data_IF_016710949465
#
_entry.id   IF_016710949465
#
_cell.length_a   1.000
_cell.length_b   1.000
_cell.length_c   1.000
_cell.angle_alpha   90.00
_cell.angle_beta   90.00
_cell.angle_gamma   90.00
#
_symmetry.space_group_name_H-M   'P 1'
#
loop_
_entity.id
_entity.type
_entity.pdbx_description
1 polymer ?
#
# COMPACT_ATOMS: atom_id res chain seq x y z
N UNK A 1 18.15 34.74 85.67
CA UNK A 1 17.99 34.20 83.65
C UNK A 1 16.77 33.02 83.49
N UNK A 2 15.93 33.59 83.30
CA UNK A 2 14.80 32.63 83.05
C UNK A 2 15.31 32.67 81.29
N UNK A 3 15.03 31.81 80.88
CA UNK A 3 15.26 31.60 79.12
C UNK A 3 13.46 31.13 78.76
N UNK A 4 13.19 31.93 77.68
CA UNK A 4 12.16 31.84 77.42
C UNK A 4 12.31 31.31 75.83
N UNK A 5 11.38 29.69 75.78
CA UNK A 5 11.72 28.98 74.13
C UNK A 5 9.97 30.15 73.29
N UNK A 6 10.76 30.45 72.19
CA UNK A 6 9.53 30.87 71.21
C UNK A 6 9.39 29.90 70.14
N UNK A 7 8.65 29.22 69.87
CA UNK A 7 8.03 28.08 68.59
C UNK A 7 8.17 28.92 67.79
N UNK A 8 7.96 29.15 66.47
CA UNK A 8 7.95 29.90 65.51
C UNK A 8 7.18 28.90 64.27
N UNK A 9 6.22 28.67 63.88
CA UNK A 9 5.53 27.65 63.34
C UNK A 9 5.53 28.44 61.97
N UNK A 10 6.18 27.72 60.84
CA UNK A 10 6.16 28.33 59.61
C UNK A 10 4.95 27.57 58.94
N UNK A 11 3.78 29.22 58.36
CA UNK A 11 2.88 28.34 57.73
C UNK A 11 3.44 27.88 55.81
N UNK A 12 3.48 27.02 55.66
CA UNK A 12 3.46 26.64 54.10
C UNK A 12 2.72 26.84 53.72
N UNK A 13 2.35 27.95 52.53
CA UNK A 13 1.40 28.04 51.47
C UNK A 13 1.37 27.10 50.59
N UNK A 14 0.38 26.14 50.57
CA UNK A 14 0.63 25.76 48.98
C UNK A 14 -0.58 26.38 48.34
N UNK A 15 0.37 26.22 47.15
CA UNK A 15 -0.68 26.87 45.51
C UNK A 15 -0.85 25.59 45.12
N UNK A 16 -1.94 25.52 45.07
CA UNK A 16 -2.58 24.41 44.17
C UNK A 16 -2.89 25.52 42.51
N UNK A 17 -1.85 24.30 42.01
CA UNK A 17 -2.08 24.62 40.00
C UNK A 17 -3.41 23.81 40.25
N UNK A 18 -4.17 24.54 39.87
CA UNK A 18 -4.99 23.90 39.35
C UNK A 18 -4.95 24.29 37.69
N UNK A 19 -5.04 22.55 37.71
CA UNK A 19 -4.59 22.05 35.90
C UNK A 19 -5.83 23.34 35.29
N UNK A 20 -6.22 24.26 34.26
CA UNK A 20 -6.57 24.96 33.67
C UNK A 20 -7.12 23.56 32.75
N UNK A 21 -8.56 23.09 32.80
CA UNK A 21 -9.09 21.94 31.62
C UNK A 21 -10.13 23.34 30.79
N UNK A 22 -8.71 23.55 29.72
CA UNK A 22 -9.30 24.18 28.82
C UNK A 22 -10.19 23.29 28.09
N UNK A 23 -11.15 23.15 28.06
CA UNK A 23 -12.40 21.69 27.61
C UNK A 23 -12.23 22.67 25.64
N UNK A 24 -11.72 21.81 25.47
CA UNK A 24 -11.77 21.47 24.20
C UNK A 24 -12.97 21.12 23.49
N UNK A 25 -13.71 22.12 22.72
CA UNK A 25 -15.24 21.73 22.58
C UNK A 25 -15.15 20.80 21.95
N UNK A 26 -16.11 19.01 22.30
CA UNK A 26 -16.09 18.51 20.81
C UNK A 26 -15.86 19.09 19.40
N UNK A 27 -15.33 19.00 18.29
CA UNK A 27 -15.07 18.93 16.90
C UNK A 27 -16.97 18.18 16.66
N UNK A 28 -17.56 19.30 16.02
CA UNK A 28 -18.92 18.80 15.01
C UNK A 28 -18.48 17.79 15.04
N UNK A 29 -20.13 16.62 15.34
CA UNK A 29 -19.82 15.15 14.77
C UNK A 29 -19.95 15.46 13.17
N UNK A 30 -18.89 14.55 12.48
CA UNK A 30 -19.18 14.40 11.30
C UNK A 30 -20.31 13.92 10.51
N UNK A 31 -20.49 14.69 9.28
CA UNK A 31 -21.47 14.50 8.44
C UNK A 31 -21.37 13.95 6.88
N UNK A 32 -22.11 13.14 5.93
CA UNK A 32 -22.02 12.66 4.82
C UNK A 32 -20.95 11.99 4.38
N UNK A 33 -20.84 11.14 5.81
CA UNK A 33 -20.41 9.68 5.70
C UNK A 33 -21.15 8.38 4.47
N UNK A 34 -20.66 8.36 3.43
CA UNK A 34 -21.08 7.33 2.88
C UNK A 34 -20.32 6.08 2.55
N UNK A 35 -19.17 5.66 3.03
CA UNK A 35 -18.68 4.63 3.17
C UNK A 35 -17.82 4.49 4.63
N UNK A 36 -17.63 5.68 5.59
CA UNK A 36 -17.16 5.00 6.46
C UNK A 36 -17.88 4.99 7.82
N UNK A 37 -18.40 4.21 8.71
CA UNK A 37 -19.23 4.18 9.53
C UNK A 37 -19.18 5.33 10.46
N UNK A 38 -20.27 5.48 11.44
CA UNK A 38 -20.20 6.40 12.17
C UNK A 38 -19.56 6.75 13.58
N UNK A 39 -19.36 5.28 13.76
CA UNK A 39 -18.38 5.60 15.35
C UNK A 39 -16.77 5.50 14.27
N UNK A 40 -16.24 5.47 13.17
CA UNK A 40 -15.23 5.38 12.93
C UNK A 40 -14.28 6.60 13.40
N UNK A 41 -12.64 6.61 13.77
CA UNK A 41 -11.98 7.48 14.28
C UNK A 41 -11.52 8.27 12.87
N UNK A 42 -12.57 9.35 11.97
CA UNK A 42 -12.70 9.77 11.25
C UNK A 42 -10.96 10.92 10.65
N UNK A 43 -10.55 11.27 12.25
CA UNK A 43 -9.54 12.44 12.22
C UNK A 43 -8.11 11.66 11.97
N UNK A 44 -8.12 9.88 12.29
CA UNK A 44 -7.39 8.91 11.84
C UNK A 44 -7.14 8.97 10.46
N UNK A 45 -8.22 8.06 9.92
CA UNK A 45 -8.71 7.66 8.61
C UNK A 45 -8.00 9.30 7.50
N UNK A 46 -8.79 10.46 8.09
CA UNK A 46 -8.22 11.62 7.27
C UNK A 46 -6.67 11.80 7.12
N UNK A 47 -6.22 11.76 8.37
CA UNK A 47 -4.33 11.93 8.62
C UNK A 47 -3.79 10.92 7.82
N UNK A 48 -4.41 9.48 7.38
CA UNK A 48 -3.69 8.80 7.04
C UNK A 48 -3.90 8.85 5.70
N UNK A 49 -4.89 9.12 4.85
CA UNK A 49 -5.36 9.81 3.47
C UNK A 49 -4.24 10.99 3.49
N UNK A 50 -3.97 11.57 4.12
CA UNK A 50 -3.20 13.58 3.91
C UNK A 50 -1.76 12.57 3.68
N UNK A 51 -1.06 11.39 4.80
CA UNK A 51 0.28 11.03 4.48
C UNK A 51 0.52 10.46 3.31
N UNK A 52 -0.76 9.20 2.78
CA UNK A 52 -0.34 8.61 1.78
C UNK A 52 -0.67 9.38 0.46
N UNK A 53 -1.44 10.38 0.45
CA UNK A 53 -1.26 11.38 -1.09
C UNK A 53 -0.23 12.35 -0.41
N UNK A 54 0.51 12.79 0.39
CA UNK A 54 1.41 13.93 0.49
C UNK A 54 0.72 15.26 0.77
N UNK A 55 -0.62 15.56 0.86
CA UNK A 55 -1.78 16.54 1.02
C UNK A 55 -1.92 16.90 1.93
N UNK A 56 -2.56 18.05 2.06
CA UNK A 56 -3.64 18.79 2.85
C UNK A 56 -5.11 18.40 3.26
N UNK A 57 -5.83 18.98 4.05
CA UNK A 57 -7.40 18.56 3.99
C UNK A 57 -8.04 19.75 2.63
N UNK A 58 -7.65 20.51 2.41
CA UNK A 58 -8.36 21.00 0.97
C UNK A 58 -7.85 20.82 -0.15
N UNK A 59 -7.24 19.79 -0.04
CA UNK A 59 -6.95 18.95 -1.61
C UNK A 59 -8.38 18.29 -1.70
N UNK A 60 -9.31 17.59 -0.89
CA UNK A 60 -10.65 16.90 -1.33
C UNK A 60 -11.81 17.29 -0.32
N UNK A 61 -11.24 18.33 0.57
CA UNK A 61 -12.99 19.76 1.22
C UNK A 61 -12.81 20.33 0.85
N UNK A 62 -14.06 21.28 1.17
CA UNK A 62 -13.95 22.59 0.98
C UNK A 62 -14.02 23.05 2.45
N UNK A 63 -13.22 24.14 2.13
CA UNK A 63 -12.75 25.04 3.95
C UNK A 63 -13.78 25.38 4.58
N UNK A 64 -14.24 25.60 5.66
CA UNK A 64 -15.16 25.53 6.43
C UNK A 64 -16.84 24.64 6.00
N UNK A 65 -17.01 23.80 5.08
CA UNK A 65 -17.89 23.00 4.99
C UNK A 65 -16.82 21.63 4.55
N UNK A 66 -16.65 21.02 5.24
CA UNK A 66 -15.84 19.08 4.91
C UNK A 66 -16.90 18.57 4.83
N UNK A 67 -18.08 18.47 4.85
CA UNK A 67 -19.53 17.61 4.45
C UNK A 67 -19.47 18.04 2.83
N UNK A 68 -19.52 19.00 2.45
CA UNK A 68 -19.65 19.13 0.80
C UNK A 68 -18.94 18.68 0.32
N UNK A 69 -20.10 17.92 -0.95
CA UNK A 69 -19.48 17.28 -2.33
C UNK A 69 -19.29 18.42 -3.49
N UNK A 70 -18.90 19.41 -3.10
CA UNK A 70 -18.53 20.19 -4.32
C UNK A 70 -17.22 20.06 -5.06
N UNK A 71 -16.26 19.50 -3.85
CA UNK A 71 -14.94 19.64 -4.63
C UNK A 71 -14.62 17.67 -5.18
N UNK A 72 -14.93 17.66 -6.28
CA UNK A 72 -14.71 16.37 -7.02
C UNK A 72 -13.37 15.28 -6.93
N UNK A 73 -12.88 16.20 -6.49
CA UNK A 73 -11.54 14.60 -5.42
C UNK A 73 -12.16 13.97 -4.43
N UNK A 74 -13.01 14.65 -3.67
CA UNK A 74 -13.94 13.74 -2.51
C UNK A 74 -14.33 12.33 -2.97
N UNK A 75 -14.90 12.70 -4.84
CA UNK A 75 -16.00 11.50 -4.30
C UNK A 75 -14.75 10.21 -5.54
N UNK A 76 -13.56 10.95 -6.15
CA UNK A 76 -12.52 10.00 -6.38
C UNK A 76 -12.04 9.46 -5.17
N UNK A 77 -11.82 10.25 -4.05
CA UNK A 77 -11.01 9.61 -2.78
C UNK A 77 -12.38 8.23 -2.51
N UNK A 78 -13.67 8.40 -2.30
CA UNK A 78 -14.72 7.69 -2.19
C UNK A 78 -14.68 6.50 -3.03
N UNK A 79 -14.28 6.78 -4.35
CA UNK A 79 -14.01 5.52 -5.45
C UNK A 79 -12.61 4.33 -4.61
N UNK A 80 -11.49 5.32 -4.56
CA UNK A 80 -10.69 4.76 -3.91
C UNK A 80 -10.55 3.59 -2.34
N UNK A 81 -11.58 4.25 -2.18
CA UNK A 81 -11.81 3.84 -0.91
C UNK A 81 -12.65 2.30 -1.35
N UNK A 82 -13.58 2.24 -2.46
CA UNK A 82 -14.30 1.17 -2.69
C UNK A 82 -13.15 0.18 -3.30
N UNK A 83 -12.26 0.46 -4.25
CA UNK A 83 -10.79 -0.02 -4.80
C UNK A 83 -10.25 -0.88 -3.74
N UNK A 84 -9.76 -0.32 -2.64
CA UNK A 84 -9.33 -1.05 -1.37
C UNK A 84 -9.77 -1.85 -1.09
N UNK A 85 -11.22 -1.59 -0.90
CA UNK A 85 -12.04 -2.73 -0.30
C UNK A 85 -12.67 -4.31 -0.95
N UNK A 86 -12.20 -3.68 -2.65
CA UNK A 86 -12.46 -4.76 -3.29
C UNK A 86 -11.08 -5.73 -3.36
N UNK A 87 -9.90 -4.68 -3.07
CA UNK A 87 -8.53 -5.66 -2.83
C UNK A 87 -8.56 -6.66 -1.95
N UNK A 88 -9.15 -6.14 -1.11
CA UNK A 88 -9.33 -7.17 0.24
C UNK A 88 -9.66 -8.40 -0.09
N UNK A 89 -10.94 -8.24 -0.41
CA UNK A 89 -11.36 -10.26 -1.21
C UNK A 89 -10.50 -10.89 -1.64
N UNK A 90 -9.13 -10.52 -2.27
CA UNK A 90 -8.56 -11.07 -3.17
C UNK A 90 -7.28 -11.36 -1.85
N UNK A 91 -7.08 -11.59 -0.70
CA UNK A 91 -6.14 -11.40 0.53
C UNK A 91 -7.15 -11.97 1.42
N UNK A 92 -6.71 -13.74 1.83
CA UNK A 92 -7.39 -14.42 2.92
C UNK A 92 -6.89 -13.82 4.38
N UNK A 93 -6.12 -12.87 4.47
CA UNK A 93 -5.75 -12.44 5.55
C UNK A 93 -5.89 -10.97 5.83
N UNK A 94 -6.57 -10.39 4.92
CA UNK A 94 -7.11 -9.36 5.18
C UNK A 94 -8.58 -9.58 5.68
N UNK A 95 -8.68 -8.97 7.13
CA UNK A 95 -9.59 -9.19 7.80
C UNK A 95 -10.70 -7.58 8.22
N UNK A 96 -11.87 -7.44 8.38
CA UNK A 96 -12.57 -6.44 8.65
C UNK A 96 -13.00 -5.64 6.76
N UNK A 97 -13.32 -4.30 7.44
CA UNK A 97 -13.49 -3.58 6.31
C UNK A 97 -13.04 -2.21 6.29
N UNK A 98 -12.11 -2.06 5.43
CA UNK A 98 -11.18 -0.61 5.54
C UNK A 98 -12.33 0.59 5.78
N UNK A 99 -11.89 1.48 6.93
CA UNK A 99 -10.55 1.61 7.45
C UNK A 99 -10.54 0.46 8.90
N UNK A 100 -11.22 -0.49 8.96
CA UNK A 100 -11.59 -1.15 10.10
C UNK A 100 -10.85 -2.65 10.00
N UNK A 101 -9.64 -3.00 10.62
CA UNK A 101 -9.44 -4.64 11.27
C UNK A 101 -7.66 -4.29 10.35
N UNK A 102 -7.22 -5.42 9.68
CA UNK A 102 -6.13 -5.57 8.99
C UNK A 102 -6.86 -5.93 7.55
N UNK A 103 -5.52 -5.42 6.38
CA UNK A 103 -5.85 -5.10 5.56
C UNK A 103 -4.32 -4.96 5.00
N UNK A 104 -4.21 -6.38 3.64
CA UNK A 104 -2.94 -6.64 2.90
C UNK A 104 -2.19 -5.24 2.41
N UNK A 105 -2.84 -4.25 1.61
CA UNK A 105 -3.17 -3.35 0.93
C UNK A 105 -4.11 -2.20 1.71
N UNK A 106 -3.20 -0.92 1.50
CA UNK A 106 -3.72 0.63 1.71
C UNK A 106 -3.36 1.38 1.28
N UNK A 107 -3.76 2.75 1.07
CA UNK A 107 -3.68 4.13 0.55
C UNK A 107 -1.84 4.36 0.44
N UNK A 108 -0.94 4.10 1.60
CA UNK A 108 0.62 4.28 1.28
C UNK A 108 1.10 3.31 0.28
N UNK A 109 0.51 1.98 0.50
CA UNK A 109 0.83 0.99 -0.50
C UNK A 109 1.28 1.37 -1.54
N UNK A 110 0.34 1.79 -2.22
CA UNK A 110 0.54 2.50 -3.36
C UNK A 110 1.17 3.81 -3.75
N UNK A 111 0.36 5.16 -3.02
CA UNK A 111 0.70 6.29 -3.19
C UNK A 111 1.90 6.72 -2.76
N UNK A 112 2.04 6.45 -1.58
CA UNK A 112 3.80 6.71 -1.50
C UNK A 112 3.79 8.30 -1.07
N UNK A 113 2.67 9.19 -0.46
CA UNK A 113 3.59 10.67 -0.42
C UNK A 113 2.94 11.72 -1.69
N UNK A 114 2.14 10.48 -2.88
CA UNK A 114 2.29 10.98 -4.07
C UNK A 114 0.54 10.82 -5.00
N UNK A 115 0.42 12.06 -5.00
CA UNK A 115 -1.21 12.34 -5.56
C UNK A 115 -1.65 10.81 -6.51
N UNK A 116 -0.30 10.82 -7.60
CA UNK A 116 -0.71 9.76 -8.36
C UNK A 116 0.62 8.50 -8.17
N UNK A 117 0.30 7.44 -7.86
CA UNK A 117 1.22 6.33 -7.38
C UNK A 117 2.24 6.45 -8.91
N UNK A 118 3.24 5.93 -8.74
CA UNK A 118 4.44 5.53 -9.18
C UNK A 118 4.20 3.84 -10.14
N UNK A 119 4.19 3.91 -11.51
CA UNK A 119 3.93 2.55 -12.00
C UNK A 119 4.82 1.98 -12.57
N UNK A 120 6.10 2.45 -12.51
CA UNK A 120 7.83 1.81 -13.52
C UNK A 120 8.81 1.78 -11.89
N UNK A 121 9.49 0.90 -12.40
CA UNK A 121 10.69 0.79 -11.38
C UNK A 121 11.64 1.57 -12.11
N UNK A 122 12.12 2.99 -10.92
CA UNK A 122 13.48 3.80 -11.24
C UNK A 122 14.44 3.12 -11.93
N UNK A 123 14.82 1.95 -11.47
CA UNK A 123 16.11 1.29 -11.62
C UNK A 123 15.63 -0.42 -12.25
N UNK A 124 16.29 -0.64 -13.22
CA UNK A 124 16.46 -2.29 -12.98
C UNK A 124 17.01 -3.21 -12.43
N UNK A 125 16.39 -4.31 -12.25
CA UNK A 125 17.13 -5.26 -11.15
C UNK A 125 18.27 -5.71 -11.52
N UNK A 126 19.55 -5.95 -10.93
CA UNK A 126 21.05 -6.65 -11.87
C UNK A 126 21.51 -7.94 -10.50
N UNK A 127 21.06 -8.75 -11.68
CA UNK A 127 22.12 -9.66 -10.79
C UNK A 127 23.65 -9.94 -10.96
N UNK A 128 23.81 -11.39 -10.67
CA UNK A 128 25.93 -11.46 -10.36
C UNK A 128 25.62 -11.25 -12.26
N UNK A 129 25.10 -11.99 -12.96
CA UNK A 129 25.79 -12.49 -14.35
C UNK A 129 25.47 -11.04 -15.04
N UNK A 130 24.38 -10.01 -15.16
CA UNK A 130 24.20 -8.52 -15.22
C UNK A 130 25.80 -7.84 -14.89
N UNK A 131 26.26 -7.75 -13.42
CA UNK A 131 27.25 -7.58 -13.04
C UNK A 131 28.39 -7.88 -13.62
N UNK A 132 28.65 -8.84 -14.05
CA UNK A 132 29.64 -9.40 -15.05
C UNK A 132 29.96 -9.19 -16.47
N UNK A 133 28.95 -8.50 -16.60
CA UNK A 133 28.74 -8.70 -18.21
C UNK A 133 28.34 -9.24 -19.31
N UNK A 134 27.73 -10.62 -18.73
CA UNK A 134 27.21 -11.22 -19.50
C UNK A 134 25.70 -11.13 -20.31
N UNK A 135 25.88 -11.82 -21.67
CA UNK A 135 24.97 -11.27 -22.28
C UNK A 135 23.70 -11.03 -21.92
N UNK A 136 22.46 -10.87 -21.99
CA UNK A 136 21.37 -11.00 -21.93
C UNK A 136 20.49 -12.18 -22.17
N UNK A 137 19.87 -13.07 -21.35
CA UNK A 137 19.55 -14.33 -21.42
C UNK A 137 18.59 -13.80 -23.24
N UNK A 138 19.01 -14.85 -24.30
CA UNK A 138 18.45 -14.59 -25.48
C UNK A 138 17.00 -14.86 -25.38
N UNK A 139 16.26 -13.80 -26.34
CA UNK A 139 14.94 -14.07 -26.61
C UNK A 139 14.24 -15.70 -26.74
N UNK A 140 13.19 -16.17 -26.22
CA UNK A 140 12.77 -17.17 -26.42
C UNK A 140 10.91 -17.38 -26.32
N UNK A 141 10.38 -17.82 -27.13
CA UNK A 141 9.27 -18.40 -27.20
C UNK A 141 8.44 -18.60 -25.71
N UNK A 142 7.52 -17.57 -25.72
CA UNK A 142 6.99 -17.73 -23.99
C UNK A 142 5.96 -19.61 -24.35
N UNK A 143 6.30 -20.08 -23.17
CA UNK A 143 6.25 -21.65 -22.62
C UNK A 143 4.97 -21.61 -21.50
N UNK A 144 3.99 -22.44 -21.73
CA UNK A 144 3.35 -22.43 -20.22
C UNK A 144 2.48 -20.96 -19.34
N UNK A 145 2.61 -19.96 -20.68
CA UNK A 145 2.03 -18.87 -20.83
C UNK A 145 0.80 -18.40 -19.86
N UNK A 146 -0.36 -19.83 -19.86
CA UNK A 146 -1.60 -19.53 -18.98
C UNK A 146 -2.05 -18.33 -19.42
N UNK A 147 -2.02 -17.23 -18.54
CA UNK A 147 -2.96 -16.58 -18.53
C UNK A 147 -2.40 -15.46 -19.52
N UNK A 148 -1.27 -15.45 -20.02
CA UNK A 148 -0.71 -14.47 -20.87
C UNK A 148 -1.25 -15.10 -22.14
N UNK A 149 -1.08 -13.99 -23.05
CA UNK A 149 -1.06 -13.61 -24.58
C UNK A 149 0.04 -14.42 -25.25
N UNK A 150 -0.37 -14.99 -25.74
CA UNK A 150 0.78 -16.32 -26.91
C UNK A 150 1.94 -15.62 -27.43
N UNK A 151 1.83 -14.21 -27.94
CA UNK A 151 2.84 -13.72 -28.05
C UNK A 151 3.85 -12.42 -27.55
N UNK A 152 3.61 -13.21 -25.58
CA UNK A 152 3.68 -12.01 -24.98
C UNK A 152 5.77 -11.85 -24.62
N UNK A 153 5.99 -11.32 -24.83
CA UNK A 153 7.46 -10.92 -24.43
C UNK A 153 8.07 -10.91 -23.26
N UNK A 154 8.44 -12.37 -22.74
CA UNK A 154 8.90 -12.91 -21.68
C UNK A 154 10.20 -12.54 -21.19
N UNK A 155 10.81 -12.78 -22.15
CA UNK A 155 12.65 -13.14 -22.10
C UNK A 155 13.42 -12.01 -22.36
N UNK A 156 14.71 -11.66 -22.30
CA UNK A 156 15.64 -10.31 -22.64
C UNK A 156 15.34 -9.52 -22.07
N UNK A 157 15.73 -8.23 -22.69
CA UNK A 157 15.81 -6.72 -22.58
C UNK A 157 13.88 -5.97 -22.67
N UNK A 158 13.37 -5.57 -21.82
CA UNK A 158 12.39 -4.69 -22.05
C UNK A 158 11.45 -5.73 -21.56
N UNK A 159 11.51 -7.54 -20.83
CA UNK A 159 10.95 -8.24 -20.91
C UNK A 159 9.91 -8.27 -19.81
N UNK A 160 8.04 -8.89 -19.63
CA UNK A 160 7.64 -9.15 -18.98
C UNK A 160 8.47 -9.65 -17.40
N UNK A 161 9.33 -10.65 -17.39
CA UNK A 161 9.94 -11.18 -16.41
C UNK A 161 10.94 -10.20 -15.89
N UNK A 162 11.55 -9.03 -17.15
CA UNK A 162 12.61 -8.18 -16.30
C UNK A 162 11.31 -7.38 -15.55
N UNK A 163 10.18 -6.83 -15.81
CA UNK A 163 9.49 -5.81 -15.21
C UNK A 163 9.41 -6.64 -13.55
N UNK A 164 9.29 -8.05 -13.79
CA UNK A 164 8.49 -8.65 -12.60
C UNK A 164 9.78 -8.60 -10.92
N UNK A 165 10.90 -8.07 -12.08
CA UNK A 165 12.41 -8.40 -11.19
C UNK A 165 12.28 -7.28 -10.40
N UNK A 166 12.06 -6.49 -11.67
CA UNK A 166 12.40 -4.75 -10.95
C UNK A 166 11.52 -4.42 -10.35
N UNK A 167 9.77 -4.99 -9.95
CA UNK A 167 9.07 -4.46 -9.21
C UNK A 167 9.64 -5.06 -8.03
N UNK A 168 9.66 -6.87 -7.97
CA UNK A 168 9.82 -7.51 -6.65
C UNK A 168 11.69 -7.62 -6.27
N UNK A 169 12.49 -6.77 -6.28
CA UNK A 169 14.03 -6.68 -6.39
C UNK A 169 14.30 -8.71 -6.40
N UNK A 170 13.70 -9.00 -7.03
CA UNK A 170 14.52 -11.00 -6.75
C UNK A 170 14.43 -11.29 -8.20
N UNK A 171 15.35 -12.66 -8.23
CA UNK A 171 16.12 -13.30 -9.13
C UNK A 171 15.02 -14.26 -9.86
N UNK A 172 15.17 -14.64 -11.10
CA UNK A 172 14.52 -15.21 -11.92
C UNK A 172 14.09 -17.18 -11.02
N UNK A 173 15.17 -17.33 -9.77
CA UNK A 173 14.88 -18.40 -9.13
C UNK A 173 14.17 -18.40 -8.18
N UNK A 174 13.24 -17.02 -7.55
CA UNK A 174 12.55 -16.82 -6.30
C UNK A 174 11.09 -17.93 -6.75
N UNK A 175 10.70 -17.67 -8.12
CA UNK A 175 9.39 -17.39 -8.58
C UNK A 175 9.71 -18.92 -9.75
N UNK A 176 10.53 -19.00 -10.53
CA UNK A 176 11.23 -20.46 -10.88
C UNK A 176 11.98 -21.17 -10.49
N UNK A 177 12.14 -22.53 -10.28
CA UNK A 177 13.26 -22.95 -9.67
C UNK A 177 12.71 -24.50 -9.06
N UNK A 178 13.57 -25.22 -8.14
CA UNK A 178 13.32 -26.50 -7.75
C UNK A 178 14.20 -28.05 -8.61
N UNK A 179 14.97 -27.08 -9.07
CA UNK A 179 15.52 -28.30 -10.09
C UNK A 179 14.86 -28.83 -11.02
N UNK A 180 14.27 -27.84 -11.51
CA UNK A 180 13.19 -28.46 -12.22
C UNK A 180 12.99 -27.19 -14.01
N UNK A 181 13.10 -27.43 -15.12
CA UNK A 181 12.78 -26.65 -15.95
C UNK A 181 11.55 -25.42 -15.43
N UNK A 182 12.38 -24.22 -16.00
CA UNK A 182 11.47 -22.78 -15.93
C UNK A 182 10.22 -22.63 -16.21
N UNK A 183 9.89 -23.78 -16.95
CA UNK A 183 8.24 -23.69 -17.78
C UNK A 183 7.24 -24.68 -16.23
N UNK A 184 7.85 -25.23 -15.73
CA UNK A 184 7.43 -26.03 -14.63
C UNK A 184 6.74 -25.41 -13.77
N UNK A 185 5.69 -25.70 -13.21
CA UNK A 185 5.03 -24.97 -12.15
C UNK A 185 5.26 -25.55 -10.68
N UNK A 186 6.23 -26.28 -10.43
CA UNK A 186 7.07 -26.62 -9.23
C UNK A 186 6.97 -25.71 -8.07
N UNK A 187 7.26 -24.46 -8.32
CA UNK A 187 7.72 -23.80 -7.52
C UNK A 187 5.92 -23.00 -7.28
N UNK A 188 5.26 -22.98 -5.85
CA UNK A 188 4.47 -22.16 -5.57
C UNK A 188 4.09 -20.72 -5.97
N UNK A 189 5.60 -19.98 -5.89
CA UNK A 189 5.56 -18.23 -5.85
C UNK A 189 5.09 -18.24 -7.20
N UNK A 190 5.37 -19.20 -8.52
CA UNK A 190 4.54 -18.85 -9.89
C UNK A 190 3.01 -18.57 -9.72
N UNK A 191 2.57 -19.36 -9.60
CA UNK A 191 1.31 -19.26 -9.35
C UNK A 191 0.50 -18.00 -8.29
N UNK A 192 1.02 -17.93 -7.44
CA UNK A 192 0.90 -16.45 -6.28
C UNK A 192 1.04 -15.52 -7.46
N UNK A 193 2.03 -15.26 -8.25
CA UNK A 193 2.04 -14.46 -9.68
C UNK A 193 1.28 -14.23 -10.40
N UNK A 194 0.70 -15.20 -10.88
CA UNK A 194 -0.32 -15.31 -11.84
C UNK A 194 -1.95 -14.72 -11.06
N UNK A 195 -1.72 -14.84 -9.86
CA UNK A 195 -2.68 -14.51 -8.77
C UNK A 195 -2.51 -12.88 -8.90
N UNK A 196 -1.45 -12.35 -8.76
CA UNK A 196 -1.33 -10.97 -8.29
C UNK A 196 -1.41 -10.50 -9.97
N UNK A 197 -1.54 -10.75 -11.15
CA UNK A 197 -1.72 -10.37 -12.77
C UNK A 197 -2.92 -10.05 -12.89
N UNK A 198 -4.12 -11.42 -12.41
CA UNK A 198 -5.40 -11.32 -12.41
C UNK A 198 -5.71 -10.31 -11.21
N UNK A 199 -5.38 -9.74 -10.08
CA UNK A 199 -5.35 -8.56 -9.42
C UNK A 199 -5.28 -7.48 -10.02
N UNK A 200 -3.92 -6.73 -10.59
CA UNK A 200 -3.64 -6.22 -11.41
C UNK A 200 -4.64 -5.80 -12.62
N UNK A 201 -4.97 -6.87 -12.91
CA UNK A 201 -6.38 -6.53 -14.36
C UNK A 201 -7.24 -6.33 -13.95
N UNK A 202 -7.83 -6.81 -12.82
CA UNK A 202 -9.15 -6.12 -12.17
C UNK A 202 -8.83 -5.19 -11.24
N UNK A 203 -7.96 -4.51 -11.03
CA UNK A 203 -7.58 -3.14 -10.77
C UNK A 203 -7.67 -2.08 -12.03
N UNK A 204 -7.09 -2.52 -13.12
CA UNK A 204 -6.49 -1.45 -13.61
C UNK A 204 -8.39 -1.28 -14.52
N UNK A 205 -9.24 -2.52 -14.67
CA UNK A 205 -10.44 -2.60 -15.17
C UNK A 205 -11.12 -1.34 -14.66
N UNK A 206 -10.76 -0.23 -13.51
CA UNK A 206 -11.73 0.32 -13.10
C UNK A 206 -11.22 1.91 -13.71
N UNK A 207 -10.29 1.76 -14.44
CA UNK A 207 -9.86 3.26 -14.91
C UNK A 207 -10.23 3.09 -16.62
N UNK A 208 -10.46 4.04 -16.96
CA UNK A 208 -11.22 4.00 -17.91
C UNK A 208 -9.77 4.56 -19.53
N UNK A 209 -9.63 3.97 -20.29
CA UNK A 209 -8.90 3.95 -21.44
C UNK A 209 -7.54 2.89 -20.66
N UNK A 210 -7.00 1.89 -19.65
CA UNK A 210 -6.00 1.30 -19.76
C UNK A 210 -6.47 -0.10 -20.58
N UNK A 211 -5.30 -0.26 -21.01
CA UNK A 211 -4.94 -1.87 -21.16
C UNK A 211 -5.31 -3.09 -20.82
N UNK A 212 -5.17 -4.11 -20.84
CA UNK A 212 -5.15 -5.17 -20.45
C UNK A 212 -3.64 -5.90 -19.86
N UNK A 213 -3.34 -5.95 -18.74
CA UNK A 213 -2.30 -6.13 -18.32
C UNK A 213 -1.49 -7.73 -19.12
N UNK A 214 -0.48 -7.77 -19.57
CA UNK A 214 0.98 -7.04 -19.34
C UNK A 214 0.75 -5.88 -20.59
N UNK A 215 -0.62 -5.72 -21.59
CA UNK A 215 -0.73 -5.05 -23.01
C UNK A 215 -1.43 -3.45 -22.73
N UNK A 216 -0.66 -2.39 -23.38
CA UNK A 216 -1.49 -1.28 -23.45
C UNK A 216 -1.18 -0.81 -21.96
N UNK A 217 -1.88 0.47 -21.84
CA UNK A 217 -1.44 1.44 -20.95
C UNK A 217 -1.88 1.05 -19.32
N UNK A 218 -0.84 0.84 -18.34
CA UNK A 218 -1.28 0.93 -16.71
C UNK A 218 -1.30 2.04 -16.26
N UNK A 219 -2.32 1.81 -15.37
CA UNK A 219 -2.57 3.00 -14.11
C UNK A 219 -2.26 2.24 -13.05
N UNK A 220 -2.22 1.12 -12.68
CA UNK A 220 -1.76 -0.01 -11.52
C UNK A 220 -1.25 -0.97 -12.24
N UNK A 221 0.48 -0.83 -11.95
CA UNK A 221 1.46 -2.31 -12.10
C UNK A 221 2.02 -2.82 -10.77
N UNK A 222 2.67 -4.11 -10.71
CA UNK A 222 4.10 -4.62 -10.05
C UNK A 222 4.07 -3.18 -8.94
N UNK A 223 5.21 -2.53 -10.01
CA UNK A 223 5.60 -1.44 -8.97
C UNK A 223 5.05 -0.43 -7.99
N UNK A 224 3.89 -0.47 -8.93
CA UNK A 224 2.90 0.99 -8.04
C UNK A 224 2.96 0.02 -6.24
N UNK A 225 2.65 -1.35 -5.94
CA UNK A 225 2.80 -1.95 -4.76
C UNK A 225 4.08 -1.99 -4.08
N UNK A 226 4.30 -2.89 -5.11
CA UNK A 226 6.10 -3.71 -4.29
C UNK A 226 6.80 -3.49 -4.51
N UNK A 227 7.54 -2.23 -5.01
CA UNK A 227 8.81 -1.03 -4.76
C UNK A 227 9.88 -2.02 -4.24
N UNK A 228 10.61 -2.50 -4.88
CA UNK A 228 11.51 -3.25 -4.94
C UNK A 228 11.41 -4.63 -3.68
N UNK A 229 9.98 -4.30 -2.96
CA UNK A 229 10.41 -5.18 -2.09
C UNK A 229 8.93 -6.81 -2.24
N UNK A 230 9.49 -8.47 -1.87
CA UNK A 230 8.71 -9.03 -2.51
C UNK A 230 7.33 -9.08 -2.15
N UNK A 231 7.07 -8.78 -0.98
CA UNK A 231 5.84 -8.35 -0.01
C UNK A 231 5.41 -6.82 0.13
N UNK A 232 4.47 -6.28 -0.46
CA UNK A 232 4.71 -4.68 -0.22
C UNK A 232 4.36 -4.29 0.81
N UNK A 233 4.98 -2.98 1.54
CA UNK A 233 4.54 -2.55 2.77
C UNK A 233 3.61 -1.98 2.69
N UNK A 234 2.62 -1.94 4.10
CA UNK A 234 1.27 -1.39 4.34
C UNK A 234 1.61 -0.55 5.92
N UNK A 235 0.60 -0.68 5.94
CA UNK A 235 0.42 -0.07 7.36
C UNK A 235 0.24 -1.55 8.61
N UNK A 236 -0.95 -2.02 8.09
CA UNK A 236 -0.90 -3.45 8.89
C UNK A 236 0.14 -4.57 8.86
N UNK A 237 0.93 -4.87 7.88
CA UNK A 237 1.90 -5.80 7.27
C UNK A 237 3.25 -6.00 7.59
N UNK A 238 3.66 -4.90 8.72
CA UNK A 238 5.13 -4.96 8.62
C UNK A 238 5.97 -5.86 8.60
N UNK A 239 5.59 -7.37 8.89
CA UNK A 239 6.37 -8.88 9.10
C UNK A 239 5.44 -9.93 8.19
N UNK A 240 6.20 -10.16 7.11
CA UNK A 240 5.72 -11.22 6.33
C UNK A 240 6.64 -12.44 6.39
N UNK A 241 5.73 -13.65 6.56
CA UNK A 241 6.65 -15.03 6.11
C UNK A 241 6.38 -15.74 4.85
N UNK A 242 7.30 -16.33 4.07
CA UNK A 242 7.44 -16.61 3.22
C UNK A 242 6.53 -17.90 2.57
N UNK A 243 5.42 -18.68 1.87
CA UNK A 243 5.24 -19.64 1.80
C UNK A 243 5.87 -20.90 1.61
N UNK A 244 5.32 -22.07 2.38
CA UNK A 244 6.34 -23.02 2.10
C UNK A 244 6.39 -23.75 0.39
N UNK A 245 7.35 -24.85 0.36
CA UNK A 245 7.10 -25.24 -1.20
C UNK A 245 6.69 -26.39 -1.35
N UNK A 246 5.91 -26.82 -2.33
CA UNK A 246 5.11 -28.00 -2.42
C UNK A 246 6.02 -29.02 -3.07
N UNK A 247 5.70 -29.77 -2.73
CA UNK A 247 6.00 -31.31 -2.71
C UNK A 247 5.92 -31.70 -4.04
#
# INVERSE_FOLDING_TARGET
MKLLVFSLLVSVSLFAQQAGDRGANPLPAPKNLKLLAANTDIRFVMRSFNEALGVQCTHCHMEGDFAADTNPKKEIARKMISMVRLIDTSFPSSAGVFPEGYHEVDCITCHRGNIKPETKAPRKFYNRGNSLGEPPPAQRPGVSLKLLPPDTHVHGAESLMGEFRDALNVDCGYCHGGGKPLETDANPRKDIGRKMIMLVRQINANFPGTGVFPVGDQEVTCWTCHRGDPHPVSLGNKRYDLPAAKQ
#
